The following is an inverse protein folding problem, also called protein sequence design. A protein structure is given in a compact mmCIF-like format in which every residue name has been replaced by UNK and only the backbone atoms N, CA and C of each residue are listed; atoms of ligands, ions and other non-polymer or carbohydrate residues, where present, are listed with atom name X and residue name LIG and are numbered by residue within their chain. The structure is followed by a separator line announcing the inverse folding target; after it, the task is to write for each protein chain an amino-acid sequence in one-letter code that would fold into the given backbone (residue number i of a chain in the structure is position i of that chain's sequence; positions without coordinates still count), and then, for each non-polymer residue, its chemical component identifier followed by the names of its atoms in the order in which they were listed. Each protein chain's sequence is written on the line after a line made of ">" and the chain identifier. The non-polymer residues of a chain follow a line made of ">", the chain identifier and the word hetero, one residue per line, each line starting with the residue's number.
data_IF_064473962225
#
_entry.id   IF_064473962225
#
_cell.length_a   1.000
_cell.length_b   1.000
_cell.length_c   1.000
_cell.angle_alpha   90.00
_cell.angle_beta   90.00
_cell.angle_gamma   90.00
#
_symmetry.space_group_name_H-M   'P 1'
#
loop_
_entity.id
_entity.type
_entity.pdbx_description
1 polymer ?
#
# COMPACT_ATOMS: atom_id res chain seq x y z
N UNK A 1 -0.90 -25.48 -14.05
CA UNK A 1 -1.83 -24.47 -13.68
C UNK A 1 -1.22 -24.21 -11.96
N UNK A 2 -1.11 -22.91 -11.45
CA UNK A 2 -0.59 -21.76 -10.44
C UNK A 2 -1.59 -21.83 -9.03
N UNK A 3 -0.98 -22.52 -8.35
CA UNK A 3 -1.95 -22.32 -7.00
C UNK A 3 -1.98 -21.44 -6.43
N UNK A 4 -3.20 -20.17 -6.43
CA UNK A 4 -3.39 -19.38 -6.49
C UNK A 4 -4.56 -18.86 -5.07
N UNK A 5 -4.12 -17.88 -4.12
CA UNK A 5 -4.69 -17.26 -3.10
C UNK A 5 -5.12 -15.67 -3.33
N UNK A 6 -6.53 -15.51 -3.47
CA UNK A 6 -7.15 -14.08 -3.66
C UNK A 6 -7.46 -13.55 -2.70
N UNK A 7 -6.70 -12.34 -2.16
CA UNK A 7 -7.54 -11.74 -0.90
C UNK A 7 -7.76 -10.44 -1.15
N UNK A 8 -8.94 -9.85 -0.57
CA UNK A 8 -10.10 -8.45 -0.88
C UNK A 8 -9.59 -8.09 0.00
N UNK A 9 -8.61 -6.35 0.24
CA UNK A 9 -8.69 -5.74 1.35
C UNK A 9 -9.84 -4.68 1.09
N UNK A 10 -10.67 -4.19 1.96
CA UNK A 10 -11.35 -3.34 1.81
C UNK A 10 -11.86 -2.68 3.03
N UNK A 11 -12.45 -1.20 3.67
CA UNK A 11 -12.63 -1.03 4.34
C UNK A 11 -13.98 -1.12 5.14
N UNK A 12 -14.85 -1.04 4.76
CA UNK A 12 -16.69 -1.44 5.28
C UNK A 12 -16.93 -2.81 4.37
N UNK A 13 -17.20 -2.80 3.41
CA UNK A 13 -18.00 -3.60 2.19
C UNK A 13 -17.50 -4.38 1.32
N UNK A 14 -17.29 -5.13 0.94
CA UNK A 14 -17.31 -5.96 -0.97
C UNK A 14 -17.70 -7.36 -0.79
N UNK A 15 -17.92 -7.37 -2.32
CA UNK A 15 -18.53 -8.82 -2.73
C UNK A 15 -17.68 -8.96 -3.70
N UNK A 16 -16.21 -8.41 -4.07
CA UNK A 16 -15.29 -9.38 -5.24
C UNK A 16 -14.89 -10.30 -4.66
N UNK A 17 -14.70 -10.71 -3.29
CA UNK A 17 -14.16 -12.38 -3.19
C UNK A 17 -15.33 -13.46 -3.59
N UNK A 18 -16.26 -12.95 -3.61
CA UNK A 18 -17.27 -14.18 -3.90
C UNK A 18 -17.43 -14.12 -5.58
N UNK A 19 -17.63 -12.77 -5.81
CA UNK A 19 -17.34 -12.45 -7.62
C UNK A 19 -16.56 -13.64 -8.30
N UNK A 20 -14.85 -13.33 -7.70
CA UNK A 20 -13.86 -14.24 -8.26
C UNK A 20 -13.96 -15.05 -7.65
N UNK A 21 -14.05 -15.91 -6.87
CA UNK A 21 -14.72 -16.94 -6.18
C UNK A 21 -15.18 -17.82 -7.43
N UNK A 22 -16.37 -17.25 -7.67
CA UNK A 22 -17.71 -17.90 -8.91
C UNK A 22 -17.29 -18.32 -10.15
N UNK A 23 -16.47 -16.41 -10.62
CA UNK A 23 -15.90 -16.94 -11.96
C UNK A 23 -14.79 -17.31 -12.38
N UNK A 24 -13.75 -17.35 -11.65
CA UNK A 24 -12.64 -18.09 -11.52
C UNK A 24 -12.26 -19.16 -11.14
N UNK A 25 -13.24 -20.02 -10.19
CA UNK A 25 -13.35 -21.26 -9.14
C UNK A 25 -11.93 -21.15 -8.68
N UNK A 26 -11.65 -20.26 -7.84
CA UNK A 26 -10.43 -20.17 -6.95
C UNK A 26 -11.12 -19.36 -5.70
N UNK A 27 -9.96 -19.76 -4.52
CA UNK A 27 -10.16 -19.70 -3.33
C UNK A 27 -10.09 -18.07 -3.10
N UNK A 28 -11.19 -17.68 -2.70
CA UNK A 28 -11.05 -16.20 -2.35
C UNK A 28 -11.58 -15.83 -1.09
N UNK A 29 -10.81 -14.43 -0.25
CA UNK A 29 -11.54 -14.03 1.36
C UNK A 29 -11.12 -12.57 0.87
N UNK A 30 -12.15 -12.10 1.74
CA UNK A 30 -12.29 -10.84 2.20
C UNK A 30 -11.51 -10.23 3.75
N UNK A 31 -10.94 -9.46 3.25
CA UNK A 31 -10.63 -8.99 5.07
C UNK A 31 -11.09 -7.57 4.68
N UNK A 32 -11.45 -7.17 6.00
CA UNK A 32 -12.37 -5.98 5.94
C UNK A 32 -11.73 -4.49 7.32
N UNK A 33 -11.19 -3.75 7.17
CA UNK A 33 -10.00 -2.77 7.79
C UNK A 33 -11.43 -2.44 8.80
N UNK A 34 -12.46 -1.88 8.66
CA UNK A 34 -13.47 -1.60 9.36
C UNK A 34 -12.89 -0.25 10.29
N UNK A 35 -12.67 0.06 11.58
CA UNK A 35 -11.72 1.74 12.16
C UNK A 35 -11.03 1.61 11.70
N UNK A 36 -10.00 0.68 11.30
CA UNK A 36 -8.19 0.76 11.45
C UNK A 36 -8.04 1.47 10.26
N UNK A 37 -7.05 2.05 10.11
CA UNK A 37 -6.40 1.99 8.59
C UNK A 37 -5.74 0.74 8.00
N UNK A 38 -6.09 1.15 6.29
CA UNK A 38 -6.02 -0.04 6.23
C UNK A 38 -4.59 -0.70 5.92
N UNK A 39 -3.94 0.66 5.49
CA UNK A 39 -2.16 -0.06 5.79
C UNK A 39 -1.65 -0.74 7.03
N UNK A 40 -2.35 -0.50 8.14
CA UNK A 40 -1.96 -1.34 9.39
C UNK A 40 -3.08 -2.55 9.07
N UNK A 41 -4.32 -2.42 8.97
CA UNK A 41 -4.76 -3.90 8.83
C UNK A 41 -3.61 -5.03 7.74
N UNK A 42 -3.30 -4.13 6.52
CA UNK A 42 -2.58 -4.91 5.88
C UNK A 42 -1.40 -5.71 6.65
N UNK A 43 -0.63 -4.36 7.15
CA UNK A 43 0.44 -5.18 8.17
C UNK A 43 0.42 -5.98 9.32
N UNK A 44 -0.95 -5.83 9.69
CA UNK A 44 -1.61 -7.18 10.84
C UNK A 44 -1.38 -8.64 10.20
N UNK A 45 -2.85 -8.17 9.00
CA UNK A 45 -3.14 -9.12 8.62
C UNK A 45 -2.02 -10.61 7.36
N UNK A 46 -1.47 -9.52 6.33
CA UNK A 46 -0.64 -10.12 5.51
C UNK A 46 0.19 -11.20 6.49
N UNK A 47 1.39 -11.43 7.54
CA UNK A 47 1.99 -12.04 7.75
C UNK A 47 1.40 -13.65 7.84
N UNK A 48 0.10 -13.49 8.60
CA UNK A 48 -1.22 -14.65 8.60
C UNK A 48 -1.57 -15.24 7.21
N UNK A 49 -2.18 -14.35 6.61
CA UNK A 49 -2.17 -14.74 5.06
C UNK A 49 -0.95 -15.57 4.63
N UNK A 50 -0.05 -15.06 4.60
CA UNK A 50 1.01 -15.81 3.80
C UNK A 50 1.75 -17.19 4.64
N UNK A 51 1.26 -17.38 6.03
CA UNK A 51 1.23 -18.59 6.60
C UNK A 51 0.74 -19.43 6.62
N UNK A 52 -0.96 -18.40 6.20
CA UNK A 52 -1.95 -19.75 5.86
C UNK A 52 -1.93 -20.14 4.61
N UNK A 53 -1.26 -19.76 3.84
CA UNK A 53 -1.06 -19.98 2.29
C UNK A 53 0.57 -20.58 1.62
N UNK A 54 0.99 -20.63 2.87
CA UNK A 54 2.52 -21.58 2.18
C UNK A 54 2.49 -22.33 1.00
N UNK A 55 1.56 -22.78 0.61
CA UNK A 55 1.38 -24.06 -0.26
C UNK A 55 1.02 -23.11 -1.64
N UNK A 56 0.74 -22.12 -1.62
CA UNK A 56 0.18 -20.81 -2.91
C UNK A 56 1.24 -20.58 -3.16
N UNK A 57 1.50 -20.85 -4.90
CA UNK A 57 2.50 -20.03 -5.59
C UNK A 57 2.41 -18.25 -5.72
N UNK A 58 0.79 -18.27 -5.96
CA UNK A 58 0.98 -16.61 -5.78
C UNK A 58 -0.20 -16.47 -5.31
N UNK A 59 0.06 -15.59 -4.08
CA UNK A 59 -0.90 -14.35 -3.49
C UNK A 59 -1.22 -13.26 -4.06
N UNK A 60 -2.47 -12.71 -4.39
CA UNK A 60 -3.29 -11.58 -4.98
C UNK A 60 -4.18 -10.75 -3.90
N UNK A 61 -2.85 -9.56 -3.57
CA UNK A 61 -3.69 -9.04 -2.52
C UNK A 61 -4.28 -7.57 -3.35
N UNK A 62 -5.66 -7.65 -3.36
CA UNK A 62 -6.31 -6.21 -4.11
C UNK A 62 -6.94 -5.27 -2.76
N UNK A 63 -6.82 -4.37 -2.94
CA UNK A 63 -6.77 -3.24 -2.38
C UNK A 63 -7.85 -2.22 -2.48
N UNK A 64 -8.53 -1.58 -2.09
CA UNK A 64 -9.31 -0.65 -1.98
C UNK A 64 -9.09 0.52 -2.20
N UNK A 65 -9.61 1.62 -3.40
CA UNK A 65 -8.99 2.82 -3.74
C UNK A 65 -7.67 3.11 -4.04
N UNK A 66 -7.60 4.01 -5.04
CA UNK A 66 -5.80 4.61 -5.44
C UNK A 66 -5.40 6.03 -4.04
N UNK A 67 -5.14 5.46 -3.00
CA UNK A 67 -4.27 5.97 -2.62
C UNK A 67 -3.45 5.33 -1.73
N UNK A 68 -2.12 5.98 -1.53
CA UNK A 68 -0.91 4.78 -0.66
C UNK A 68 -1.85 4.78 0.90
N UNK A 69 -2.62 5.09 1.91
CA UNK A 69 -3.37 4.69 2.59
C UNK A 69 -4.49 3.90 2.58
N UNK A 70 -5.05 3.80 1.49
CA UNK A 70 -6.10 2.79 1.63
C UNK A 70 -5.34 1.07 0.50
N UNK A 71 -4.58 1.24 -0.49
CA UNK A 71 -3.79 0.67 -1.25
C UNK A 71 -1.99 0.60 -0.84
N UNK A 72 -1.61 -0.11 0.31
CA UNK A 72 -0.43 0.34 0.60
C UNK A 72 1.11 -1.03 -0.28
N UNK A 73 1.47 -0.81 -0.93
CA UNK A 73 2.48 -1.56 -1.44
C UNK A 73 3.63 -2.11 -0.73
N UNK A 74 3.70 -3.49 -0.87
CA UNK A 74 5.02 -4.15 -0.60
C UNK A 74 5.93 -4.00 -1.12
N UNK A 75 7.06 -3.70 -0.75
CA UNK A 75 8.49 -3.40 -0.96
C UNK A 75 8.99 -4.44 -2.03
N UNK A 76 8.71 -6.10 -1.12
CA UNK A 76 8.98 -7.09 -1.85
C UNK A 76 7.98 -8.02 -2.70
N UNK A 77 6.50 -7.19 -2.54
CA UNK A 77 5.46 -7.62 -3.86
C UNK A 77 5.96 -7.02 -5.05
N UNK A 78 5.43 -7.48 -5.99
CA UNK A 78 5.49 -6.64 -7.22
C UNK A 78 3.57 -5.95 -7.27
N UNK A 79 3.82 -4.68 -7.58
CA UNK A 79 3.26 -3.41 -7.36
C UNK A 79 2.09 -3.18 -8.49
N UNK A 80 1.07 -3.71 -8.97
CA UNK A 80 0.32 -3.29 -10.10
C UNK A 80 -0.31 -1.89 -9.65
N UNK A 81 -0.51 -0.67 -10.07
CA UNK A 81 -1.76 0.02 -10.36
C UNK A 81 -2.99 -0.13 -11.20
N UNK A 82 -4.20 0.00 -11.23
CA UNK A 82 -5.25 -0.54 -12.54
C UNK A 82 -5.74 1.12 -12.42
N UNK A 83 -5.43 1.64 -13.69
CA UNK A 83 -5.61 2.93 -14.32
C UNK A 83 -7.07 2.79 -15.24
N UNK A 84 -8.29 3.66 -14.88
CA UNK A 84 -9.13 3.92 -16.11
C UNK A 84 -8.89 5.04 -17.36
N UNK A 85 -8.19 4.98 -18.13
CA UNK A 85 -8.23 5.80 -19.01
C UNK A 85 -8.64 6.64 -19.42
N UNK A 86 -10.27 6.60 -19.35
CA UNK A 86 -11.21 7.87 -19.33
C UNK A 86 -11.59 8.36 -17.85
N UNK A 87 -10.76 8.35 -16.58
CA UNK A 87 -10.72 9.04 -15.39
C UNK A 87 -10.27 10.18 -15.48
N UNK A 88 -9.62 10.77 -16.40
CA UNK A 88 -8.53 11.99 -16.31
C UNK A 88 -7.25 11.77 -16.33
N UNK A 89 -6.67 13.13 -16.09
CA UNK A 89 -5.18 13.18 -15.80
C UNK A 89 -4.25 12.41 -14.99
N UNK A 90 -3.33 10.96 -15.28
CA UNK A 90 -3.28 10.33 -14.17
C UNK A 90 -2.17 11.06 -13.25
N UNK A 91 -1.51 12.33 -13.06
CA UNK A 91 -1.03 13.04 -11.98
C UNK A 91 -1.60 13.34 -10.92
N UNK A 92 -3.18 13.36 -10.96
CA UNK A 92 -4.17 13.19 -9.68
C UNK A 92 -3.99 12.13 -8.82
N UNK A 93 -3.11 11.18 -8.89
CA UNK A 93 -2.85 10.05 -8.50
C UNK A 93 -1.51 9.18 -7.63
N UNK A 94 -1.03 10.81 -8.44
CA UNK A 94 0.38 10.75 -7.75
C UNK A 94 1.28 9.78 -6.92
N UNK A 95 1.02 9.80 -5.89
CA UNK A 95 2.23 9.25 -4.82
C UNK A 95 1.39 7.67 -4.80
N UNK A 96 0.37 7.14 -5.17
CA UNK A 96 -0.03 5.88 -5.00
C UNK A 96 0.57 4.95 -6.61
N UNK A 97 0.89 5.76 -7.65
CA UNK A 97 1.24 5.63 -9.06
C UNK A 97 2.98 6.27 -9.46
N UNK A 98 3.96 6.92 -8.53
CA UNK A 98 4.91 6.49 -7.90
C UNK A 98 5.70 5.07 -7.81
N UNK A 99 4.61 4.80 -6.96
CA UNK A 99 4.94 3.55 -5.94
C UNK A 99 5.22 1.65 -7.13
N UNK A 100 3.87 2.42 -8.12
CA UNK A 100 3.79 0.97 -9.10
C UNK A 100 4.97 0.57 -9.37
N UNK A 101 4.96 -1.06 -9.69
CA UNK A 101 5.86 -1.11 -11.01
C UNK A 101 5.45 -1.59 -12.05
N UNK A 102 4.16 -1.73 -12.06
CA UNK A 102 3.16 -2.07 -13.33
C UNK A 102 2.04 -0.77 -13.35
N UNK A 103 1.80 -0.33 -14.58
CA UNK A 103 0.69 0.40 -14.67
C UNK A 103 -0.48 -0.07 -15.64
N UNK A 104 -1.39 -0.87 -15.17
CA UNK A 104 -2.16 -1.40 -16.41
C UNK A 104 -3.52 -0.34 -16.22
N UNK A 105 -3.45 -0.39 -17.83
CA UNK A 105 -3.96 0.87 -18.42
C UNK A 105 -5.40 0.50 -18.82
N UNK A 106 -6.63 0.48 -18.21
CA UNK A 106 -8.07 -0.07 -18.94
C UNK A 106 -8.64 0.76 -19.76
N UNK A 107 -9.39 0.02 -20.46
CA UNK A 107 -10.66 1.01 -21.46
C UNK A 107 -9.89 2.16 -22.51
N UNK A 108 -9.09 1.43 -22.66
CA UNK A 108 -8.00 2.26 -24.05
C UNK A 108 -9.08 2.16 -25.71
N UNK A 109 -9.82 0.79 -25.08
CA UNK A 109 -10.74 1.07 -26.65
C UNK A 109 -12.15 2.03 -26.60
N UNK A 110 -12.42 2.90 -25.04
CA UNK A 110 -13.40 4.08 -25.52
C UNK A 110 -13.18 5.36 -25.66
N UNK A 111 -11.59 5.60 -25.96
CA UNK A 111 -10.77 6.90 -26.17
C UNK A 111 -9.52 6.32 -27.57
N UNK A 112 -9.60 8.08 -28.45
CA UNK A 112 -8.65 7.74 -29.70
C UNK A 112 -7.10 7.40 -29.49
N UNK A 113 -6.71 7.05 -30.28
CA UNK A 113 -4.93 6.50 -30.30
C UNK A 113 -4.16 7.71 -29.31
N UNK A 114 -4.92 8.81 -29.82
CA UNK A 114 -3.80 10.09 -29.40
C UNK A 114 -3.92 10.05 -28.01
N UNK A 115 -5.42 10.20 -27.60
CA UNK A 115 -5.68 10.03 -26.01
C UNK A 115 -4.75 9.29 -25.18
N UNK A 116 -4.57 8.01 -25.37
CA UNK A 116 -3.89 6.66 -25.31
C UNK A 116 -2.51 7.16 -25.12
N UNK A 117 -1.89 7.98 -25.91
CA UNK A 117 -0.25 8.55 -25.89
C UNK A 117 -0.09 8.86 -25.31
N UNK A 118 -1.17 10.44 -25.21
CA UNK A 118 -1.02 11.56 -23.95
C UNK A 118 -1.07 11.13 -22.49
N UNK A 119 -2.33 9.89 -22.54
CA UNK A 119 -2.54 9.00 -21.27
C UNK A 119 -1.15 8.71 -20.83
N UNK A 120 -0.40 7.88 -21.31
CA UNK A 120 1.00 7.14 -21.25
C UNK A 120 2.16 8.23 -21.02
N UNK A 121 1.96 8.80 -21.88
CA UNK A 121 2.87 10.63 -21.61
C UNK A 121 2.82 11.18 -19.99
N UNK A 122 1.94 10.87 -19.46
CA UNK A 122 1.80 11.88 -18.61
C UNK A 122 1.65 10.73 -16.85
N UNK A 123 1.30 9.44 -17.48
CA UNK A 123 1.88 8.50 -16.53
C UNK A 123 3.23 8.31 -16.65
N UNK A 124 3.97 8.24 -17.18
CA UNK A 124 5.77 8.20 -17.09
C UNK A 124 6.01 9.51 -16.67
N UNK A 125 5.38 10.67 -16.39
CA UNK A 125 6.22 11.71 -15.96
C UNK A 125 5.82 11.98 -14.69
N UNK A 126 5.02 10.66 -14.00
CA UNK A 126 4.61 10.72 -12.63
C UNK A 126 5.69 9.63 -12.10
N UNK A 127 5.69 8.27 -12.84
CA UNK A 127 6.75 7.20 -12.95
C UNK A 127 7.44 7.31 -13.88
N UNK A 128 9.01 7.46 -14.02
CA UNK A 128 9.37 7.55 -15.37
C UNK A 128 10.31 5.59 -15.54
N UNK A 129 9.75 4.84 -14.41
CA UNK A 129 10.24 3.28 -14.30
C UNK A 129 8.86 2.91 -14.59
N UNK A 130 7.27 2.96 -14.15
CA UNK A 130 6.72 2.31 -14.54
C UNK A 130 6.65 1.28 -15.78
N UNK A 131 6.32 0.24 -15.59
CA UNK A 131 5.92 -0.64 -17.03
C UNK A 131 4.93 -0.47 -17.38
N UNK A 132 3.97 -0.19 -18.56
CA UNK A 132 2.76 0.13 -18.84
C UNK A 132 2.36 -0.46 -19.99
N UNK A 133 1.15 -1.50 -19.22
CA UNK A 133 0.30 -2.42 -20.01
C UNK A 133 -0.84 -1.95 -20.24
N UNK A 134 -1.38 -2.18 -21.36
CA UNK A 134 -2.58 -1.85 -21.68
C UNK A 134 -3.54 -2.88 -22.03
N UNK A 135 -4.59 -2.94 -20.89
CA UNK A 135 -5.37 -4.29 -20.34
C UNK A 135 -7.18 -3.90 -20.71
N UNK A 136 -7.79 -5.09 -21.26
CA UNK A 136 -9.24 -5.32 -21.78
C UNK A 136 -9.59 -6.19 -20.79
N UNK A 137 -10.52 -5.84 -19.97
CA UNK A 137 -10.83 -7.17 -18.51
C UNK A 137 -11.96 -7.95 -19.27
N UNK A 138 -12.81 -7.11 -20.16
CA UNK A 138 -13.94 -8.09 -21.04
C UNK A 138 -12.77 -8.84 -22.21
N UNK A 139 -12.02 -8.82 -23.17
CA UNK A 139 -11.60 -9.51 -24.33
C UNK A 139 -10.24 -10.28 -23.49
N UNK A 140 -9.61 -9.70 -22.26
CA UNK A 140 -8.80 -10.72 -21.50
C UNK A 140 -7.13 -9.86 -22.23
N UNK A 141 -6.97 -8.70 -23.24
CA UNK A 141 -5.76 -7.79 -23.77
C UNK A 141 -4.96 -7.21 -22.71
N UNK A 142 -3.76 -7.85 -23.02
CA UNK A 142 -2.82 -7.01 -21.97
C UNK A 142 -2.70 -8.60 -20.93
N UNK A 143 -3.78 -9.24 -20.58
CA UNK A 143 -3.56 -10.31 -19.67
C UNK A 143 -2.03 -11.72 -19.98
N UNK A 144 -1.23 -11.44 -20.88
CA UNK A 144 -0.15 -12.20 -21.20
C UNK A 144 1.14 -11.45 -20.46
N UNK A 145 0.90 -10.28 -20.97
CA UNK A 145 1.97 -8.98 -20.44
C UNK A 145 1.86 -9.38 -19.30
N UNK A 146 1.12 -9.04 -18.11
CA UNK A 146 0.90 -9.34 -16.93
C UNK A 146 1.74 -10.30 -16.39
N UNK A 147 0.92 -11.75 -16.74
CA UNK A 147 1.37 -12.73 -16.42
C UNK A 147 2.97 -13.05 -16.86
N UNK A 148 3.88 -12.76 -17.86
CA UNK A 148 4.84 -12.97 -18.05
C UNK A 148 5.61 -11.72 -16.87
N UNK A 149 5.68 -10.69 -16.62
CA UNK A 149 5.93 -9.59 -15.38
C UNK A 149 5.84 -10.51 -14.21
N UNK A 150 4.36 -10.82 -13.83
CA UNK A 150 4.36 -11.71 -12.56
C UNK A 150 5.50 -13.13 -12.41
N UNK A 151 5.37 -13.93 -13.52
CA UNK A 151 6.55 -14.68 -13.75
C UNK A 151 8.03 -14.78 -13.41
N UNK A 152 8.52 -13.33 -14.04
CA UNK A 152 9.90 -12.61 -14.02
C UNK A 152 10.16 -12.55 -12.86
N UNK A 153 9.04 -11.72 -11.64
CA UNK A 153 9.01 -11.34 -10.74
C UNK A 153 9.88 -12.77 -9.63
N UNK A 154 11.02 -11.86 -8.64
CA UNK A 154 11.47 -12.66 -7.89
C UNK A 154 10.84 -13.50 -6.95
N UNK A 155 11.06 -14.55 -6.71
CA UNK A 155 10.46 -15.33 -5.48
C UNK A 155 10.38 -14.63 -3.55
N UNK A 156 9.69 -14.18 -2.86
CA UNK A 156 9.65 -13.60 -1.34
C UNK A 156 9.97 -14.82 -1.04
N UNK A 157 11.62 -14.71 -0.49
CA UNK A 157 12.18 -15.37 0.28
C UNK A 157 12.32 -14.43 1.35
N UNK A 158 12.16 -13.30 2.19
CA UNK A 158 11.81 -12.55 3.08
C UNK A 158 11.39 -12.74 4.24
N UNK A 159 11.36 -13.47 5.15
CA UNK A 159 10.50 -13.82 6.13
C UNK A 159 9.90 -12.33 6.92
N UNK A 160 10.45 -11.52 6.91
CA UNK A 160 9.97 -10.06 7.17
C UNK A 160 9.90 -9.02 5.76
N UNK A 161 8.54 -8.32 5.60
CA UNK A 161 8.23 -8.05 4.89
C UNK A 161 8.11 -6.11 5.16
N UNK A 162 8.51 -5.52 4.11
CA UNK A 162 7.93 -4.24 4.69
C UNK A 162 7.29 -3.32 3.36
N UNK A 163 6.78 -2.10 3.88
CA UNK A 163 5.66 -1.17 2.94
C UNK A 163 6.63 -0.62 1.60
N UNK A 164 6.40 0.01 0.33
CA UNK A 164 7.28 0.62 0.15
C UNK A 164 7.19 1.88 0.86
N UNK A 165 6.44 2.63 1.41
CA UNK A 165 6.52 3.87 1.85
C UNK A 165 5.89 3.87 3.56
N UNK A 166 6.07 4.76 4.03
CA UNK A 166 4.91 4.96 4.86
C UNK A 166 4.00 6.45 4.96
N UNK A 167 2.92 6.08 5.87
CA UNK A 167 1.99 7.49 5.61
C UNK A 167 2.33 8.43 5.31
N UNK A 168 1.77 9.27 4.45
CA UNK A 168 2.89 10.66 3.55
C UNK A 168 2.20 11.67 4.28
N UNK A 169 1.01 11.69 4.52
CA UNK A 169 0.56 13.07 5.38
C UNK A 169 -0.04 12.97 6.66
N UNK A 170 -0.11 12.38 7.68
CA UNK A 170 -0.17 11.77 8.80
C UNK A 170 0.17 10.75 9.85
N UNK A 171 0.92 11.30 10.49
CA UNK A 171 1.59 9.40 11.25
C UNK A 171 0.90 9.57 12.01
N UNK A 172 -0.36 8.56 12.03
CA UNK A 172 -1.35 8.13 13.43
C UNK A 172 -0.61 7.56 14.77
N UNK A 173 -0.97 7.79 15.61
CA UNK A 173 -0.35 7.50 17.47
C UNK A 173 -0.36 5.85 17.38
N UNK A 174 -0.41 5.07 16.90
CA UNK A 174 -0.30 3.80 16.40
C UNK A 174 0.89 3.13 16.34
N UNK A 175 1.53 3.05 15.34
CA UNK A 175 2.81 2.68 14.35
C UNK A 175 3.83 3.37 14.55
N UNK A 176 3.37 4.92 14.50
CA UNK A 176 4.09 5.98 14.11
C UNK A 176 5.16 6.06 12.98
N UNK A 177 4.27 5.76 11.87
CA UNK A 177 4.68 5.51 10.10
C UNK A 177 5.83 4.23 10.32
N UNK A 178 5.75 3.26 11.28
CA UNK A 178 6.83 2.05 10.80
C UNK A 178 6.11 0.71 9.26
N UNK A 179 7.21 0.87 8.79
CA UNK A 179 7.02 0.37 7.55
C UNK A 179 7.10 -1.11 7.39
N UNK A 180 7.90 -1.49 8.70
CA UNK A 180 7.91 -3.27 8.35
C UNK A 180 6.51 -3.91 8.93
N UNK A 181 6.46 -4.54 8.06
CA UNK A 181 5.39 -5.52 8.43
C UNK A 181 5.38 -6.41 9.37
N UNK A 182 4.89 -5.77 10.89
CA UNK A 182 5.22 -7.11 11.88
C UNK A 182 3.98 -6.38 12.85
N UNK A 183 3.34 -7.17 13.51
CA UNK A 183 2.50 -7.10 14.69
C UNK A 183 3.04 -6.62 15.80
N UNK A 184 4.09 -7.37 15.97
CA UNK A 184 4.53 -6.94 17.30
C UNK A 184 5.27 -6.03 17.40
N UNK A 185 6.37 -5.48 16.11
CA UNK A 185 7.00 -4.25 16.14
C UNK A 185 5.86 -2.73 15.88
N UNK A 186 4.76 -3.25 15.54
CA UNK A 186 3.76 -2.11 15.56
C UNK A 186 3.08 -1.88 16.97
N UNK A 187 2.79 -2.60 17.22
CA UNK A 187 2.32 -2.82 18.77
C UNK A 187 3.58 -2.20 19.59
N UNK A 188 4.60 -2.69 19.82
CA UNK A 188 5.85 -2.43 20.46
C UNK A 188 5.98 -0.10 20.60
N UNK A 189 5.94 -0.06 19.21
CA UNK A 189 6.13 1.22 18.57
C UNK A 189 4.62 1.82 19.59
N UNK A 190 3.99 1.32 19.49
CA UNK A 190 2.39 1.79 19.93
C UNK A 190 2.90 2.20 21.79
N UNK A 191 2.89 1.29 22.04
CA UNK A 191 3.83 1.44 23.81
C UNK A 191 4.17 2.13 23.94
N UNK A 192 5.80 2.53 23.06
CA UNK A 192 6.42 3.49 23.36
C UNK A 192 6.16 4.90 23.04
N UNK A 193 6.17 4.62 21.84
CA UNK A 193 5.40 5.76 21.79
C UNK A 193 3.77 6.58 22.82
N UNK A 194 3.47 5.55 23.00
CA UNK A 194 2.41 6.56 23.88
C UNK A 194 2.94 6.96 25.01
N UNK A 195 4.39 5.91 25.80
CA UNK A 195 5.09 6.54 26.98
C UNK A 195 5.39 8.11 26.54
N UNK A 196 5.97 8.19 25.51
CA UNK A 196 6.12 9.64 24.70
C UNK A 196 5.48 10.53 24.57
N UNK A 197 3.88 10.29 24.34
CA UNK A 197 3.23 10.87 24.33
C UNK A 197 2.59 11.77 25.62
N UNK A 198 2.64 10.83 26.60
CA UNK A 198 2.40 11.42 27.93
C UNK A 198 3.46 12.25 28.77
N UNK A 199 4.03 12.47 27.59
CA UNK A 199 5.79 13.15 27.76
C UNK A 199 5.51 14.56 27.63
N UNK A 200 4.91 14.74 26.08
CA UNK A 200 5.04 16.04 25.43
C UNK A 200 3.89 16.36 25.32
N UNK A 201 3.09 17.80 25.54
CA UNK A 201 1.98 18.45 25.09
C UNK A 201 1.09 18.33 24.52
N UNK A 202 1.60 17.65 23.17
CA UNK A 202 0.59 17.46 21.86
C UNK A 202 -0.05 18.37 21.29
N UNK A 203 0.67 19.39 21.36
CA UNK A 203 0.17 20.98 20.96
C UNK A 203 0.48 21.15 19.21
N UNK A 204 1.63 20.46 18.65
CA UNK A 204 1.92 20.64 17.16
C UNK A 204 2.59 21.86 16.96
N UNK A 205 3.05 22.39 18.16
CA UNK A 205 3.71 23.63 18.08
C UNK A 205 5.07 23.78 16.77
N UNK A 206 5.41 23.24 16.16
CA UNK A 206 6.59 23.00 15.52
C UNK A 206 7.89 23.39 15.92
N UNK A 207 8.15 23.92 17.16
CA UNK A 207 9.62 24.57 17.96
C UNK A 207 10.69 23.28 18.12
N UNK A 208 10.10 21.38 17.87
CA UNK A 208 11.10 21.11 17.56
C UNK A 208 11.48 20.69 16.40
N UNK A 209 11.36 21.32 15.07
CA UNK A 209 11.50 21.40 13.78
C UNK A 209 10.35 20.02 13.09
N UNK A 210 9.52 19.89 13.52
CA UNK A 210 8.57 18.90 13.07
C UNK A 210 7.25 19.63 12.95
N UNK A 211 6.52 19.02 12.10
CA UNK A 211 5.47 19.40 11.23
C UNK A 211 4.13 18.68 12.85
N UNK A 212 4.01 18.24 13.29
CA UNK A 212 3.03 17.52 14.32
C UNK A 212 4.43 16.68 15.47
N UNK A 213 3.53 16.02 16.90
CA UNK A 213 4.37 15.95 17.63
C UNK A 213 4.34 14.15 17.23
N UNK A 214 3.27 13.59 16.68
CA UNK A 214 3.45 12.46 16.05
C UNK A 214 4.58 12.17 15.17
N UNK A 215 4.80 13.44 14.42
CA UNK A 215 6.11 12.64 13.64
C UNK A 215 7.68 13.15 14.21
N UNK A 216 7.26 14.19 15.47
CA UNK A 216 8.57 13.89 16.38
C UNK A 216 8.71 12.90 17.19
N UNK A 217 7.69 12.21 17.32
CA UNK A 217 7.43 10.83 18.15
C UNK A 217 8.43 9.81 17.22
N UNK A 218 7.76 9.83 16.15
CA UNK A 218 8.10 8.79 15.32
C UNK A 218 10.18 9.12 14.66
N UNK A 219 10.42 9.97 15.01
CA UNK A 219 11.74 10.55 14.79
C UNK A 219 12.67 10.08 16.09
N UNK A 220 12.28 9.95 17.16
CA UNK A 220 12.51 9.66 18.55
C UNK A 220 12.52 7.86 18.73
N UNK A 221 11.54 7.45 18.24
CA UNK A 221 11.46 6.40 18.36
C UNK A 221 12.29 5.40 16.98
N UNK A 222 12.94 6.44 15.94
CA UNK A 222 13.70 6.03 14.88
C UNK A 222 15.28 5.98 15.19
N UNK A 223 15.29 6.51 16.29
CA UNK A 223 16.34 6.72 17.19
C UNK A 223 17.34 8.62 16.64
N UNK A 224 16.46 9.00 15.40
CA UNK A 224 17.08 10.31 14.90
C UNK A 224 17.13 11.30 15.33
N UNK A 225 16.29 11.51 16.57
CA UNK A 225 16.99 12.41 17.44
C UNK A 225 16.10 12.25 18.85
N UNK A 226 16.53 13.04 19.58
CA UNK A 226 16.61 12.87 20.97
C UNK A 226 15.28 13.24 21.59
N UNK A 227 14.75 12.95 22.46
CA UNK A 227 13.28 13.61 22.72
C UNK A 227 13.45 14.54 23.46
N UNK A 228 14.88 15.33 24.27
CA UNK A 228 15.19 16.45 24.93
C UNK A 228 15.44 17.69 23.63
N UNK A 229 15.03 17.42 22.75
CA UNK A 229 14.58 18.19 21.10
C UNK A 229 13.43 18.63 21.32
N UNK A 230 12.50 18.26 22.18
CA UNK A 230 11.49 18.83 22.56
C UNK A 230 11.04 19.88 24.13
N UNK A 231 11.19 21.07 23.62
CA UNK A 231 11.79 22.28 24.41
C UNK A 231 10.52 22.29 25.63
N UNK A 232 9.04 21.51 25.24
CA UNK A 232 7.97 21.06 26.15
C UNK A 232 7.68 19.74 27.14
N UNK A 233 8.74 19.20 26.84
CA UNK A 233 8.83 17.66 27.26
C UNK A 233 9.14 18.26 29.04
N UNK A 234 7.98 17.04 29.66
CA UNK A 234 8.46 16.91 30.85
C UNK A 234 9.30 16.42 31.69
N UNK A 235 10.32 17.17 32.29
CA UNK A 235 11.30 16.49 33.07
C UNK A 235 10.52 15.13 34.17
N UNK A 236 10.73 14.41 34.43
CA UNK A 236 10.60 13.57 35.34
C UNK A 236 11.20 14.08 36.54
#
# INVERSE_FOLDING_TARGET
>A
MYKRQFVKFDCLKTSDDELISQKYQIKAIKKLAEELCPDHYTALELPKIIEENQDKEIIILETAGLCLRCSPYVKEGLGINVLDVTSGNPQRYGPILTQADIVAVSKGDLISQAEREIFRANVLKVNPKAKIVEVNGLTGEGALDITEYIKSFPEIKKKKLTLKHSMPSAICGYCYGNKTISPEESYQRYLQGGKLKKLIPNLNCGRCGFKSCNEFIRAVLDKKVKKEKCPFIKKK
#
